data_IF_152414266725
#
_entry.id   IF_152414266725
#
_cell.length_a   1.000
_cell.length_b   1.000
_cell.length_c   1.000
_cell.angle_alpha   90.00
_cell.angle_beta   90.00
_cell.angle_gamma   90.00
#
_symmetry.space_group_name_H-M   'P 1'
#
loop_
_entity.id
_entity.type
_entity.pdbx_description
1 polymer ?
#
# COMPACT_ATOMS: atom_id res chain seq x y z
N UNK A 1 5.56 14.25 -8.81
CA UNK A 1 6.83 13.59 -8.16
C UNK A 1 6.45 12.28 -8.52
N UNK A 2 5.59 12.22 -8.12
CA UNK A 2 4.86 10.27 -7.74
C UNK A 2 4.78 9.58 -9.08
N UNK A 3 4.62 10.57 -10.20
CA UNK A 3 3.68 9.77 -11.49
C UNK A 3 5.12 8.33 -12.14
N UNK A 4 5.89 8.64 -12.01
CA UNK A 4 7.46 7.88 -12.95
C UNK A 4 7.05 6.62 -11.48
N UNK A 5 6.25 6.32 -10.26
CA UNK A 5 6.62 5.37 -9.25
C UNK A 5 4.95 4.51 -9.71
N UNK A 6 4.35 5.23 -10.51
CA UNK A 6 2.75 4.62 -10.27
C UNK A 6 3.23 4.08 -12.20
N UNK A 7 3.72 4.61 -12.89
CA UNK A 7 3.84 4.30 -14.32
C UNK A 7 4.49 2.91 -14.40
N UNK A 8 5.52 3.36 -13.44
CA UNK A 8 6.70 1.85 -13.31
C UNK A 8 5.73 0.79 -12.30
N UNK A 9 5.00 0.75 -11.75
CA UNK A 9 4.40 -0.16 -11.09
C UNK A 9 2.86 -0.86 -12.49
N UNK A 10 2.03 0.25 -12.68
CA UNK A 10 1.88 -0.30 -13.94
C UNK A 10 2.42 -1.08 -15.22
N UNK A 11 3.52 -0.44 -15.49
CA UNK A 11 4.83 -1.51 -16.56
C UNK A 11 5.06 -2.48 -16.12
N UNK A 12 5.34 -2.86 -15.05
CA UNK A 12 6.04 -4.16 -14.41
C UNK A 12 4.48 -5.09 -14.53
N UNK A 13 3.54 -4.36 -13.97
CA UNK A 13 1.86 -5.39 -13.40
C UNK A 13 1.30 -6.16 -15.31
N UNK A 14 1.28 -4.92 -16.04
CA UNK A 14 0.76 -5.34 -17.24
C UNK A 14 1.70 -6.06 -18.11
N UNK A 15 2.84 -6.22 -18.07
CA UNK A 15 4.12 -6.83 -18.47
C UNK A 15 4.38 -8.59 -18.03
N UNK A 16 3.38 -8.48 -16.90
CA UNK A 16 4.03 -9.95 -16.19
C UNK A 16 2.71 -10.61 -15.99
N UNK A 17 1.39 -9.98 -15.92
CA UNK A 17 0.32 -10.48 -15.67
C UNK A 17 -0.67 -10.36 -16.55
N UNK A 18 -1.44 -11.21 -16.76
CA UNK A 18 -2.73 -11.29 -17.48
C UNK A 18 -3.76 -10.59 -16.13
N UNK A 19 -3.82 -9.17 -16.46
CA UNK A 19 -4.97 -8.40 -15.41
C UNK A 19 -6.24 -8.47 -15.72
N UNK A 20 -6.95 -8.41 -15.28
CA UNK A 20 -8.01 -8.68 -15.40
C UNK A 20 -8.91 -7.50 -14.08
N UNK A 21 -9.27 -5.99 -14.99
CA UNK A 21 -10.31 -5.08 -13.63
C UNK A 21 -11.23 -5.59 -13.01
N UNK A 22 -11.22 -5.18 -11.46
CA UNK A 22 -11.97 -4.74 -10.46
C UNK A 22 -13.17 -3.95 -10.28
N UNK A 23 -14.01 -3.95 -10.26
CA UNK A 23 -15.09 -3.09 -10.28
C UNK A 23 -14.83 -2.19 -9.26
N UNK A 24 -14.92 -0.80 -9.58
CA UNK A 24 -14.78 0.68 -8.42
C UNK A 24 -15.58 1.28 -8.65
N UNK A 25 -16.42 2.11 -8.13
CA UNK A 25 -17.42 2.68 -7.68
C UNK A 25 -17.42 4.22 -8.47
N UNK A 26 -17.93 4.59 -9.56
CA UNK A 26 -17.04 5.64 -10.49
C UNK A 26 -16.89 6.93 -9.71
N UNK A 27 -17.38 6.92 -8.69
CA UNK A 27 -16.45 8.24 -7.85
C UNK A 27 -15.21 8.17 -6.90
N UNK A 28 -15.63 6.86 -6.95
CA UNK A 28 -13.86 6.31 -6.30
C UNK A 28 -12.93 5.90 -7.10
N UNK A 29 -12.92 6.00 -8.29
CA UNK A 29 -12.63 5.61 -9.54
C UNK A 29 -11.71 6.82 -9.87
N UNK A 30 -12.12 7.62 -10.20
CA UNK A 30 -12.05 8.96 -10.60
C UNK A 30 -12.93 9.98 -9.98
N UNK A 31 -12.38 11.32 -9.58
CA UNK A 31 -12.85 12.32 -8.54
C UNK A 31 -12.13 13.89 -8.85
N UNK A 32 -12.50 14.77 -9.55
CA UNK A 32 -11.93 16.18 -9.29
C UNK A 32 -12.99 16.97 -8.11
N UNK A 33 -12.21 16.97 -6.92
CA UNK A 33 -12.79 17.90 -5.97
C UNK A 33 -12.32 19.65 -6.02
N UNK A 34 -13.43 20.51 -5.68
CA UNK A 34 -12.90 22.22 -5.43
C UNK A 34 -13.67 22.45 -3.98
N UNK A 35 -13.32 21.64 -2.85
CA UNK A 35 -13.09 22.21 -1.71
C UNK A 35 -11.79 22.82 -1.26
N UNK A 36 -10.93 22.14 -1.66
CA UNK A 36 -9.80 22.82 -1.65
C UNK A 36 -9.31 23.95 -1.53
N UNK A 37 -8.19 24.71 -1.50
CA UNK A 37 -7.81 25.70 -2.01
C UNK A 37 -7.04 25.66 -3.50
N UNK A 38 -7.00 24.71 -3.74
CA UNK A 38 -6.57 24.02 -5.31
C UNK A 38 -7.60 22.89 -5.53
N UNK A 39 -8.23 22.56 -7.24
CA UNK A 39 -8.76 21.31 -7.37
C UNK A 39 -7.88 20.17 -6.98
N UNK A 40 -8.66 19.15 -6.52
CA UNK A 40 -7.21 17.93 -5.80
C UNK A 40 -8.32 16.52 -6.64
N UNK A 41 -7.61 15.73 -7.15
CA UNK A 41 -8.05 14.79 -8.71
C UNK A 41 -7.42 13.92 -8.18
N UNK A 42 -8.26 12.78 -7.81
CA UNK A 42 -8.20 11.41 -6.89
C UNK A 42 -8.49 10.28 -8.67
N UNK A 43 -7.32 9.72 -8.87
CA UNK A 43 -7.54 8.57 -9.65
C UNK A 43 -7.49 7.25 -9.20
N UNK A 44 -8.23 6.32 -9.01
CA UNK A 44 -8.03 4.61 -8.68
C UNK A 44 -7.77 3.54 -9.46
N UNK A 45 -7.00 2.84 -8.92
CA UNK A 45 -7.38 1.70 -10.31
C UNK A 45 -7.24 0.19 -9.39
N UNK A 46 -7.96 -1.15 -9.94
CA UNK A 46 -7.86 -2.14 -9.19
C UNK A 46 -8.55 -3.45 -10.37
N UNK A 47 -7.22 -4.13 -10.02
CA UNK A 47 -7.07 -5.37 -10.77
C UNK A 47 -6.88 -6.68 -10.11
N UNK A 48 -7.06 -7.79 -10.69
CA UNK A 48 -6.77 -8.65 -10.04
C UNK A 48 -5.85 -10.20 -11.25
N UNK A 49 -5.44 -11.13 -10.70
CA UNK A 49 -4.61 -12.11 -11.53
C UNK A 49 -4.65 -13.62 -10.93
N UNK A 50 -4.35 -14.41 -11.52
CA UNK A 50 -4.47 -16.04 -10.82
C UNK A 50 -3.39 -15.69 -8.92
N UNK A 51 -2.61 -14.79 -9.28
CA UNK A 51 -1.56 -14.81 -8.29
C UNK A 51 -1.83 -13.72 -7.23
N UNK A 52 -2.88 -12.54 -7.36
CA UNK A 52 -2.81 -11.28 -7.23
C UNK A 52 -4.31 -11.30 -6.89
N UNK A 53 -5.05 -11.50 -5.62
CA UNK A 53 -6.26 -11.52 -5.67
C UNK A 53 -7.32 -9.88 -5.95
N UNK A 54 -6.48 -8.86 -5.46
CA UNK A 54 -6.68 -7.44 -5.05
C UNK A 54 -5.40 -6.92 -5.78
N UNK A 55 -5.20 -6.33 -6.67
CA UNK A 55 -3.89 -4.90 -6.58
C UNK A 55 -4.61 -3.75 -6.42
N UNK A 56 -4.63 -3.15 -5.71
CA UNK A 56 -5.47 -1.11 -6.04
C UNK A 56 -4.34 -0.42 -5.39
N UNK A 57 -4.24 0.84 -6.38
CA UNK A 57 -3.24 1.84 -6.69
C UNK A 57 -3.67 2.88 -6.55
N UNK A 58 -3.80 4.29 -6.24
CA UNK A 58 -4.56 5.32 -5.49
C UNK A 58 -3.45 6.53 -5.90
N UNK A 59 -3.71 7.48 -6.88
CA UNK A 59 -2.63 8.42 -7.07
C UNK A 59 -3.86 9.98 -7.07
N UNK A 60 -3.06 10.88 -6.03
CA UNK A 60 -3.81 11.98 -5.99
C UNK A 60 -2.76 12.83 -5.99
N UNK A 61 -3.45 14.17 -7.01
CA UNK A 61 -3.04 15.46 -7.46
C UNK A 61 -3.83 16.32 -6.91
N UNK A 62 -2.86 17.22 -6.14
CA UNK A 62 -3.68 18.85 -5.32
C UNK A 62 -2.72 19.61 -6.01
N UNK A 63 -1.91 19.69 -7.00
CA UNK A 63 -0.91 20.49 -7.72
C UNK A 63 0.26 20.77 -6.49
N UNK A 64 0.40 21.48 -6.38
CA UNK A 64 1.79 21.98 -5.13
C UNK A 64 1.28 21.82 -3.73
N UNK A 65 -0.19 21.60 -3.70
CA UNK A 65 -0.76 20.97 -2.11
C UNK A 65 0.14 19.81 -1.98
N UNK A 66 -0.04 19.18 -2.48
CA UNK A 66 -0.58 17.36 -2.04
C UNK A 66 -0.53 16.64 -3.63
N UNK A 67 1.06 15.70 -3.13
CA UNK A 67 0.76 14.53 -4.58
C UNK A 67 1.08 13.31 -3.08
N UNK A 68 0.23 12.23 -3.20
CA UNK A 68 -0.11 11.53 -2.86
C UNK A 68 0.37 9.83 -3.80
N UNK A 69 0.30 8.81 -3.56
CA UNK A 69 0.72 7.76 -3.89
C UNK A 69 0.67 6.76 -3.76
N UNK A 70 -0.40 5.57 -3.66
CA UNK A 70 -0.80 4.63 -2.30
C UNK A 70 -0.93 3.80 -3.52
N UNK A 71 -0.36 2.07 -2.69
CA UNK A 71 -0.86 0.50 -3.60
C UNK A 71 -0.75 -0.26 -2.51
N UNK A 72 -1.46 -1.00 -2.32
CA UNK A 72 -1.23 -2.52 -2.10
C UNK A 72 -1.83 -3.74 -2.60
N UNK A 73 -0.77 -4.82 -2.81
CA UNK A 73 -1.33 -5.72 -3.33
C UNK A 73 -1.55 -7.18 -2.41
N UNK A 74 -2.38 -7.75 -2.87
CA UNK A 74 -2.89 -8.97 -1.64
C UNK A 74 -2.71 -10.22 -2.86
N UNK A 75 -1.88 -10.85 -2.11
CA UNK A 75 -1.19 -12.29 -2.77
C UNK A 75 -3.02 -12.66 -2.65
N UNK A 76 -3.30 -13.93 -3.68
CA UNK A 76 -4.44 -14.76 -4.24
C UNK A 76 -4.11 -16.10 -2.52
N UNK A 77 -5.07 -16.10 -1.62
CA UNK A 77 -4.76 -16.98 -0.62
C UNK A 77 -4.29 -17.87 -0.38
N UNK A 78 -4.43 -19.17 -2.21
CA UNK A 78 -3.47 -19.72 -1.98
C UNK A 78 -2.11 -19.21 -1.53
N UNK A 79 -1.53 -17.88 -1.68
CA UNK A 79 0.08 -17.89 -1.33
C UNK A 79 0.26 -16.97 0.02
N UNK A 80 0.69 -17.75 0.90
CA UNK A 80 1.03 -16.97 2.03
C UNK A 80 1.94 -15.80 2.07
N UNK A 81 2.26 -15.13 1.18
CA UNK A 81 3.44 -14.28 0.76
C UNK A 81 2.78 -12.99 1.27
N UNK A 82 3.38 -11.69 2.11
CA UNK A 82 3.35 -11.08 2.45
C UNK A 82 2.97 -9.70 1.55
N UNK A 83 1.92 -8.89 2.42
CA UNK A 83 1.28 -7.66 1.15
C UNK A 83 2.12 -6.76 0.90
N UNK A 84 2.43 -6.35 -0.29
CA UNK A 84 3.36 -5.13 -0.87
C UNK A 84 2.07 -3.92 -0.22
N UNK A 85 2.91 -3.35 0.23
CA UNK A 85 2.69 -1.92 0.67
C UNK A 85 3.40 -0.88 0.71
N UNK A 86 2.89 0.51 -0.27
CA UNK A 86 3.10 1.22 -0.89
C UNK A 86 2.45 2.69 -0.50
N UNK A 87 3.04 3.73 0.57
CA UNK A 87 2.46 5.09 0.97
C UNK A 87 3.71 5.96 0.88
N UNK A 88 3.26 6.82 -0.49
CA UNK A 88 4.03 7.74 -0.46
C UNK A 88 3.38 9.31 -0.43
N UNK A 89 3.84 10.17 0.72
CA UNK A 89 2.98 11.37 0.44
C UNK A 89 3.30 12.63 0.75
N UNK A 90 3.28 13.59 -0.05
CA UNK A 90 4.30 15.22 -0.51
C UNK A 90 2.79 15.85 0.25
N UNK A 91 3.14 16.72 0.77
CA UNK A 91 2.34 17.78 1.44
C UNK A 91 2.95 19.15 1.53
N UNK A 92 3.11 20.06 -0.17
CA UNK A 92 4.01 21.08 -0.09
C UNK A 92 5.31 20.54 -0.54
N UNK A 93 6.31 21.53 -0.90
CA UNK A 93 7.48 20.70 -1.16
C UNK A 93 8.37 20.71 0.08
N UNK A 94 7.86 20.56 1.24
CA UNK A 94 8.56 20.39 2.64
C UNK A 94 7.99 19.19 3.33
N UNK A 95 7.27 18.64 3.02
CA UNK A 95 6.50 17.51 4.11
C UNK A 95 6.62 15.92 3.35
N UNK A 96 7.68 15.05 2.42
CA UNK A 96 7.84 14.26 2.15
C UNK A 96 7.87 13.22 2.88
N UNK A 97 6.92 12.05 3.20
CA UNK A 97 6.77 10.85 4.30
C UNK A 97 6.63 9.71 3.21
N UNK A 98 7.47 8.56 3.61
CA UNK A 98 7.33 7.80 2.46
C UNK A 98 7.43 6.34 2.82
N UNK A 99 6.59 5.18 3.03
CA UNK A 99 6.99 4.15 3.81
C UNK A 99 6.46 2.77 2.12
N UNK A 100 7.57 1.94 2.26
CA UNK A 100 7.53 0.68 1.46
C UNK A 100 8.00 -0.68 2.26
N UNK A 101 7.12 -1.52 2.27
CA UNK A 101 7.17 -2.50 3.41
C UNK A 101 6.94 -3.85 2.14
N UNK A 102 6.84 -5.42 2.85
CA UNK A 102 6.38 -6.29 2.51
C UNK A 102 5.71 -6.52 4.17
N UNK A 103 4.43 -6.09 4.17
CA UNK A 103 3.75 -6.17 5.52
C UNK A 103 3.65 -7.55 5.73
N UNK A 104 4.27 -8.14 6.51
CA UNK A 104 3.46 -9.73 6.95
C UNK A 104 2.80 -9.77 7.83
N UNK A 105 2.04 -11.10 6.96
CA UNK A 105 1.05 -11.67 7.79
C UNK A 105 0.97 -12.48 8.81
N UNK A 106 2.12 -12.76 8.67
CA UNK A 106 2.43 -13.84 10.18
C UNK A 106 3.75 -13.39 11.02
N UNK A 107 3.57 -13.79 12.14
CA UNK A 107 5.19 -13.33 13.25
C UNK A 107 6.10 -14.61 13.33
N UNK A 108 5.45 -15.91 13.06
CA UNK A 108 6.27 -16.98 13.31
C UNK A 108 7.79 -16.96 12.73
N UNK A 109 9.03 -17.33 13.36
CA UNK A 109 10.54 -17.53 12.68
C UNK A 109 10.78 -17.80 11.35
N UNK A 110 9.39 -18.97 11.12
CA UNK A 110 10.06 -19.30 9.88
C UNK A 110 9.16 -18.60 8.62
N UNK A 111 8.11 -17.87 8.96
CA UNK A 111 7.76 -17.41 8.11
C UNK A 111 8.29 -15.63 7.71
N UNK A 112 8.99 -15.08 8.97
CA UNK A 112 9.88 -14.04 8.82
C UNK A 112 11.32 -14.28 8.11
N UNK A 113 11.67 -15.29 8.76
CA UNK A 113 13.06 -15.57 7.79
C UNK A 113 12.81 -16.27 6.18
N UNK A 114 11.87 -16.61 5.80
CA UNK A 114 11.18 -17.04 4.82
C UNK A 114 11.03 -16.24 3.44
N UNK A 115 10.20 -14.63 4.04
CA UNK A 115 9.68 -13.87 3.59
C UNK A 115 9.82 -12.23 3.33
N UNK A 116 10.73 -12.06 4.88
CA UNK A 116 10.63 -10.99 5.39
C UNK A 116 11.99 -10.88 5.15
N UNK A 117 12.96 -11.45 5.51
CA UNK A 117 14.60 -11.55 5.43
C UNK A 117 15.12 -11.53 4.44
N UNK A 118 14.48 -11.77 3.17
CA UNK A 118 15.05 -10.89 1.61
C UNK A 118 15.40 -9.79 1.92
N UNK A 119 14.46 -9.31 2.51
CA UNK A 119 14.48 -7.25 2.17
C UNK A 119 15.83 -6.60 3.52
N UNK A 120 16.55 -7.03 3.97
CA UNK A 120 17.88 -7.00 4.67
C UNK A 120 18.66 -6.41 4.09
N UNK A 121 19.15 -6.86 2.88
CA UNK A 121 20.37 -6.11 1.94
C UNK A 121 19.26 -5.25 1.25
N UNK A 122 18.65 -5.04 0.96
CA UNK A 122 18.11 -4.02 0.35
C UNK A 122 17.64 -2.87 1.15
N UNK A 123 16.99 -2.77 2.83
CA UNK A 123 17.03 -2.11 3.56
C UNK A 123 18.22 -1.83 4.25
N UNK A 124 19.19 -2.35 3.97
CA UNK A 124 20.64 -1.78 4.53
C UNK A 124 21.18 -0.57 3.35
N UNK A 125 20.95 -1.28 2.20
CA UNK A 125 21.66 -0.68 1.06
C UNK A 125 21.17 0.68 0.97
N UNK A 126 19.44 0.74 1.67
CA UNK A 126 18.81 2.01 1.28
C UNK A 126 18.50 2.60 2.77
N UNK A 127 19.26 2.61 3.61
CA UNK A 127 19.33 2.82 5.41
C UNK A 127 19.24 4.34 5.57
N UNK A 128 19.31 5.21 4.73
CA UNK A 128 18.56 6.63 4.69
C UNK A 128 17.02 6.70 4.78
N UNK A 129 16.90 5.58 4.41
CA UNK A 129 14.84 5.64 3.85
C UNK A 129 14.45 4.44 5.40
N UNK A 130 15.24 4.20 6.01
CA UNK A 130 14.66 3.68 7.15
C UNK A 130 15.28 4.16 8.67
N UNK A 131 14.58 5.32 8.57
CA UNK A 131 14.40 6.64 9.67
C UNK A 131 13.80 6.08 10.66
N UNK A 132 14.46 6.57 12.02
CA UNK A 132 13.68 5.60 13.59
C UNK A 132 12.23 6.70 14.07
N UNK A 133 11.13 6.75 13.06
CA UNK A 133 10.39 7.56 13.23
C UNK A 133 9.35 7.21 14.00
N UNK A 134 8.50 7.69 14.72
CA UNK A 134 7.48 7.19 15.40
C UNK A 134 6.16 6.65 14.87
N UNK A 135 5.80 5.69 14.64
CA UNK A 135 4.67 5.35 14.27
C UNK A 135 3.49 5.64 15.32
N UNK A 136 3.35 7.19 14.86
CA UNK A 136 1.94 7.54 16.06
C UNK A 136 0.33 6.65 15.87
N UNK A 137 0.20 6.34 14.83
CA UNK A 137 -1.24 5.50 14.32
C UNK A 137 -1.19 4.49 14.33
N UNK A 138 -0.03 3.66 13.79
CA UNK A 138 -0.19 2.49 13.44
C UNK A 138 1.17 1.40 14.74
N UNK A 139 0.45 0.19 15.40
CA UNK A 139 1.20 -0.72 15.95
C UNK A 139 2.49 -1.18 14.84
N UNK A 140 3.58 -0.85 14.99
CA UNK A 140 4.92 -1.54 14.59
C UNK A 140 5.16 -2.76 14.25
N UNK A 141 4.48 -3.77 15.32
CA UNK A 141 4.51 -4.77 15.34
C UNK A 141 3.15 -5.80 15.35
N UNK A 142 2.58 -5.11 14.65
CA UNK A 142 1.26 -6.05 14.06
C UNK A 142 1.61 -6.08 11.97
N UNK A 143 1.64 -5.44 11.72
CA UNK A 143 1.98 -5.47 10.04
C UNK A 143 2.66 -4.80 9.33
N UNK A 144 3.99 -4.24 10.08
CA UNK A 144 5.36 -4.31 9.76
C UNK A 144 6.50 -4.49 9.97
N UNK A 145 7.10 -5.04 8.87
CA UNK A 145 8.56 -5.65 9.08
C UNK A 145 9.63 -4.73 9.53
N UNK A 146 10.32 -5.21 9.91
CA UNK A 146 12.06 -4.76 10.74
C UNK A 146 12.54 -4.06 9.56
N UNK A 147 12.15 -4.40 8.35
CA UNK A 147 13.28 -4.00 7.08
C UNK A 147 12.21 -3.02 6.12
N UNK A 148 11.31 -2.36 6.94
CA UNK A 148 10.46 -1.21 5.90
C UNK A 148 10.91 0.09 6.02
N UNK A 149 10.90 0.44 5.02
CA UNK A 149 11.36 1.76 4.60
C UNK A 149 10.58 3.05 4.91
N UNK A 150 10.44 3.72 6.30
CA UNK A 150 10.12 5.08 6.81
C UNK A 150 11.14 6.10 6.55
N UNK A 151 10.66 6.86 6.12
CA UNK A 151 11.51 8.45 5.98
C UNK A 151 10.42 9.39 5.84
N UNK A 152 11.10 10.68 6.48
CA UNK A 152 10.57 11.78 6.07
C UNK A 152 12.13 12.56 5.14
N UNK A 153 11.40 12.86 3.98
CA UNK A 153 12.23 12.95 3.11
C UNK A 153 12.18 14.43 2.39
N UNK A 154 13.48 14.66 1.16
CA UNK A 154 12.73 15.71 0.05
C UNK A 154 12.81 15.23 -1.39
N UNK A 155 12.63 16.59 -2.32
CA UNK A 155 12.16 16.09 -3.88
C UNK A 155 13.54 15.14 -4.31
N UNK A 156 14.60 15.48 -3.70
CA UNK A 156 15.77 14.90 -4.52
C UNK A 156 15.92 13.93 -4.25
N UNK A 157 16.09 13.23 -2.64
CA UNK A 157 16.01 11.83 -2.38
C UNK A 157 15.07 11.00 -2.78
N UNK A 158 13.47 11.64 -3.15
CA UNK A 158 12.14 10.80 -3.81
C UNK A 158 13.08 10.11 -5.20
N UNK A 159 14.04 11.13 -6.13
CA UNK A 159 14.03 10.71 -7.11
C UNK A 159 15.20 9.95 -7.63
N UNK A 160 16.07 10.27 -6.43
CA UNK A 160 17.72 9.96 -6.57
C UNK A 160 18.04 8.77 -5.28
N UNK A 161 17.13 8.07 -4.98
CA UNK A 161 17.08 7.66 -3.84
C UNK A 161 16.02 6.33 -3.59
N UNK A 162 14.75 6.95 -3.54
CA UNK A 162 13.85 6.30 -3.29
C UNK A 162 12.99 5.69 -4.93
N UNK A 163 13.02 6.32 -5.75
CA UNK A 163 12.81 5.59 -6.84
C UNK A 163 13.58 4.28 -7.24
N UNK A 164 15.06 4.35 -7.17
CA UNK A 164 15.43 3.14 -7.48
C UNK A 164 15.28 1.84 -5.88
N UNK A 165 15.02 2.21 -4.86
CA UNK A 165 14.42 1.22 -3.86
C UNK A 165 13.66 0.59 -4.40
N UNK A 166 12.71 1.58 -4.84
CA UNK A 166 11.36 0.57 -4.74
C UNK A 166 11.22 -0.11 -6.17
N UNK A 167 12.00 0.27 -7.30
CA UNK A 167 12.23 -0.90 -8.20
C UNK A 167 12.65 -1.78 -7.64
N UNK A 168 13.75 -1.96 -7.11
CA UNK A 168 14.48 -3.41 -6.34
C UNK A 168 13.90 -3.93 -5.67
N UNK A 169 12.67 -3.17 -4.59
CA UNK A 169 11.51 -4.20 -3.89
C UNK A 169 10.73 -4.86 -4.60
N UNK A 170 9.72 -3.90 -5.57
CA UNK A 170 9.29 -4.43 -6.27
C UNK A 170 9.69 -5.61 -6.81
N UNK A 171 11.09 -5.93 -8.02
CA UNK A 171 11.46 -6.74 -8.15
C UNK A 171 11.85 -7.75 -7.02
N UNK A 172 11.96 -7.49 -5.98
CA UNK A 172 12.22 -8.84 -5.12
C UNK A 172 10.95 -8.92 -5.08
N UNK A 173 9.92 -8.62 -4.75
CA UNK A 173 8.40 -8.78 -4.71
C UNK A 173 8.08 -9.95 -5.57
N UNK A 174 8.30 -9.59 -6.79
CA UNK A 174 8.53 -10.68 -8.27
C UNK A 174 8.96 -11.85 -7.77
N UNK A 175 10.08 -11.49 -7.27
CA UNK A 175 11.11 -13.35 -7.20
C UNK A 175 10.48 -13.97 -5.68
N UNK A 176 10.09 -13.28 -5.13
CA UNK A 176 9.35 -14.31 -4.32
C UNK A 176 7.63 -14.69 -4.68
N UNK A 177 7.10 -13.97 -5.36
CA UNK A 177 5.97 -14.51 -6.10
C UNK A 177 6.36 -15.66 -6.99
N UNK A 178 7.43 -15.80 -7.52
CA UNK A 178 7.35 -16.68 -8.49
C UNK A 178 8.08 -17.88 -8.25
N UNK A 179 8.71 -17.83 -6.70
CA UNK A 179 9.01 -18.58 -6.22
C UNK A 179 8.06 -19.35 -5.03
N UNK A 180 6.91 -19.06 -5.25
CA UNK A 180 5.87 -18.99 -3.95
C UNK A 180 5.05 -20.32 -4.71
N UNK A 181 5.35 -20.99 -3.59
CA UNK A 181 3.93 -22.37 -4.25
C UNK A 181 2.83 -22.23 -3.35
N UNK A 182 1.59 -22.38 -4.41
CA UNK A 182 0.55 -22.46 -3.83
C UNK A 182 -0.11 -23.51 -2.20
N UNK A 183 -0.57 -23.16 -1.42
CA UNK A 183 -1.21 -23.48 -0.34
C UNK A 183 -2.11 -24.97 -1.01
N UNK A 184 -2.35 -26.34 -0.45
CA UNK A 184 -3.34 -27.06 -0.80
C UNK A 184 -4.23 -27.56 -0.08
N UNK A 185 -3.40 -26.90 1.67
CA UNK A 185 -4.46 -27.19 2.79
C UNK A 185 -5.70 -25.83 2.89
N UNK A 186 -7.36 -26.25 2.61
CA UNK A 186 -7.81 -25.48 3.25
C UNK A 186 -7.82 -24.95 4.38
N UNK A 187 -7.28 -25.34 5.35
CA UNK A 187 -7.24 -24.46 6.74
C UNK A 187 -5.86 -23.38 6.78
N UNK A 188 -4.91 -23.81 5.58
CA UNK A 188 -3.70 -22.91 5.63
C UNK A 188 -4.02 -21.77 4.83
N UNK A 189 -5.29 -21.93 3.62
CA UNK A 189 -5.76 -20.94 3.08
C UNK A 189 -6.50 -19.95 3.46
N UNK A 190 -7.24 -21.24 4.73
CA UNK A 190 -8.27 -20.20 5.29
C UNK A 190 -7.66 -19.02 6.57
N UNK A 191 -6.57 -19.56 7.04
CA UNK A 191 -5.50 -18.74 7.75
C UNK A 191 -5.19 -17.46 6.90
N UNK A 192 -4.77 -17.77 5.60
CA UNK A 192 -4.38 -16.16 5.17
C UNK A 192 -4.92 -15.59 4.73
N UNK A 193 -6.19 -15.77 3.76
CA UNK A 193 -7.61 -15.29 3.60
C UNK A 193 -7.96 -14.76 5.03
N UNK A 194 -7.91 -15.27 6.57
CA UNK A 194 -8.54 -14.58 7.75
C UNK A 194 -7.09 -13.30 7.90
N UNK A 195 -5.95 -13.42 7.91
CA UNK A 195 -4.85 -12.91 8.11
C UNK A 195 -4.96 -11.58 7.14
N UNK A 196 -5.19 -11.88 6.23
CA UNK A 196 -5.61 -10.46 4.99
C UNK A 196 -6.68 -10.00 5.46
N UNK A 197 -7.82 -10.04 6.00
CA UNK A 197 -9.32 -9.47 6.47
C UNK A 197 -8.93 -8.78 8.07
N UNK A 198 -8.15 -9.61 8.32
CA UNK A 198 -7.38 -8.80 10.21
C UNK A 198 -6.66 -7.69 9.60
N UNK A 199 -5.60 -7.53 8.55
CA UNK A 199 -4.99 -6.72 7.82
C UNK A 199 -5.73 -5.57 8.04
N UNK A 200 -6.98 -5.71 6.55
CA UNK A 200 -7.93 -4.71 6.54
C UNK A 200 -8.55 -4.14 7.46
N UNK A 201 -8.62 -4.44 8.93
CA UNK A 201 -9.44 -4.26 9.81
C UNK A 201 -8.81 -3.34 10.51
N UNK A 202 -7.99 -3.84 10.55
CA UNK A 202 -6.25 -3.33 11.36
C UNK A 202 -6.23 -1.46 10.74
N UNK A 203 -5.84 -1.60 9.27
CA UNK A 203 -5.84 -0.37 8.71
C UNK A 203 -6.20 0.56 8.77
N UNK A 204 -7.91 -0.05 8.43
CA UNK A 204 -9.04 1.00 8.71
C UNK A 204 -9.66 1.79 9.66
N UNK A 205 -8.78 0.58 10.87
CA UNK A 205 -8.95 1.70 12.32
C UNK A 205 -8.00 2.42 12.72
N UNK A 206 -6.69 2.49 11.80
CA UNK A 206 -5.49 3.24 12.19
C UNK A 206 -5.18 3.97 11.06
N UNK A 207 -5.74 4.17 10.01
CA UNK A 207 -5.35 4.68 8.50
C UNK A 207 -5.41 6.77 9.04
N UNK A 208 -4.52 7.10 9.03
CA UNK A 208 -4.47 8.54 9.52
C UNK A 208 -4.69 9.22 7.96
N UNK A 209 -5.17 8.97 6.74
CA UNK A 209 -5.37 9.19 5.96
C UNK A 209 -7.19 10.04 5.79
N UNK A 210 -8.32 9.13 6.78
CA UNK A 210 -9.33 9.77 6.68
C UNK A 210 -9.16 11.26 7.14
N UNK A 211 -8.58 11.83 7.53
CA UNK A 211 -8.73 13.29 8.00
C UNK A 211 -8.42 14.44 6.26
N UNK A 212 -7.21 13.49 5.52
CA UNK A 212 -6.69 14.08 4.15
C UNK A 212 -8.44 13.72 3.35
N UNK A 213 -8.09 12.98 3.30
CA UNK A 213 -9.47 12.31 1.95
C UNK A 213 -10.58 13.34 2.51
N UNK A 214 -11.27 13.68 3.85
CA UNK A 214 -12.20 14.31 4.09
C UNK A 214 -11.90 15.55 4.00
N UNK A 215 -10.68 16.18 4.19
CA UNK A 215 -10.62 17.37 3.39
C UNK A 215 -10.96 18.12 2.17
N UNK A 216 -10.37 16.77 1.37
CA UNK A 216 -10.64 16.84 -0.51
C UNK A 216 -11.94 16.50 -0.51
N UNK A 217 -12.66 15.21 -0.07
CA UNK A 217 -13.77 14.70 -0.63
C UNK A 217 -15.25 14.96 -0.32
N UNK A 218 -14.83 14.99 1.25
CA UNK A 218 -15.93 15.21 1.76
C UNK A 218 -15.81 13.73 2.97
N UNK A 219 -16.62 13.91 4.03
CA UNK A 219 -16.58 12.72 4.74
C UNK A 219 -17.74 11.08 4.21
N UNK A 220 -18.24 11.52 4.05
CA UNK A 220 -19.36 10.46 2.99
C UNK A 220 -18.25 9.87 2.00
N UNK A 221 -17.73 10.27 1.42
CA UNK A 221 -17.27 9.62 0.17
C UNK A 221 -15.65 8.98 0.88
N UNK A 222 -14.86 9.66 2.29
CA UNK A 222 -13.60 8.87 2.78
C UNK A 222 -14.03 7.80 3.17
N UNK A 223 -15.37 7.86 3.86
CA UNK A 223 -15.83 6.83 4.88
C UNK A 223 -16.15 5.91 3.51
N UNK A 224 -16.99 5.53 2.09
CA UNK A 224 -17.07 4.82 1.17
C UNK A 224 -15.29 4.57 0.75
N UNK A 225 -14.74 5.28 0.28
CA UNK A 225 -12.94 5.14 0.18
C UNK A 225 -12.33 3.93 0.70
N UNK A 226 -12.25 4.40 2.48
CA UNK A 226 -11.82 3.46 3.47
C UNK A 226 -12.31 1.93 3.40
N UNK A 227 -13.42 1.96 3.24
CA UNK A 227 -14.31 0.74 3.77
C UNK A 227 -14.65 -0.10 2.00
N UNK A 228 -15.09 1.04 1.13
CA UNK A 228 -15.40 -0.13 -0.22
C UNK A 228 -14.53 0.00 -1.46
N UNK A 229 -13.13 0.63 -0.95
CA UNK A 229 -11.89 0.20 -1.79
C UNK A 229 -10.28 0.03 -1.11
N UNK A 230 -10.00 0.85 -0.01
CA UNK A 230 -8.86 0.48 0.41
C UNK A 230 -8.42 -0.79 1.69
N UNK A 231 -9.74 -0.77 2.55
CA UNK A 231 -9.85 -2.36 3.03
C UNK A 231 -11.32 -2.33 2.83
N UNK A 232 -11.30 -3.30 1.65
CA UNK A 232 -12.93 -3.65 1.61
C UNK A 232 -13.33 -5.19 2.30
N UNK A 233 -12.57 -5.46 2.91
CA UNK A 233 -12.80 -6.57 4.16
C UNK A 233 -13.14 -5.79 5.38
N UNK A 234 -13.06 -4.71 5.69
CA UNK A 234 -12.82 -3.99 6.96
C UNK A 234 -14.64 -3.56 7.19
N UNK A 235 -14.83 -3.82 8.52
CA UNK A 235 -16.13 -3.18 9.05
C UNK A 235 -16.43 -1.78 9.91
N UNK A 236 -17.06 -0.97 8.98
CA UNK A 236 -17.10 0.69 10.25
C UNK A 236 -16.60 0.49 11.34
N UNK A 237 -16.41 0.50 12.50
CA UNK A 237 -16.86 0.57 14.13
C UNK A 237 -18.35 1.08 13.74
N UNK A 238 -19.79 0.29 14.84
CA UNK A 238 -20.41 0.95 15.11
C UNK A 238 -20.29 2.23 15.85
N UNK A 239 -20.55 3.46 15.77
CA UNK A 239 -21.00 4.31 16.05
C UNK A 239 -21.43 4.56 17.16
N UNK A 240 -20.91 4.60 18.68
CA UNK A 240 -21.73 4.58 19.70
C UNK A 240 -23.44 5.68 19.56
N UNK A 241 -24.65 5.62 19.88
CA UNK A 241 -25.71 6.26 19.73
C UNK A 241 -25.89 6.90 20.74
#
# INVERSE_FOLDING_TARGET
MFQPFLHHLEQELFRRFELRGRPILPELEYQVSQRGKNPAMIESWCYQCPQLRKIRYTYINAGETAQIFNSVLYPSHQYDLPLLGIDFLAFGKKKILVVLDFQPLFRDEAYLKKYIEPMRSLRDKYSELAQDLPMKFYDANQYFSPYLLFAKTDSDTVVNRLLPAYKEYIQLYWQLLERAEPLTQPDAIARVAKAQKDYDQYSAERDPASGLFSSYFGHEWSEKFLHEFLFEDAVPLAVPS
#
